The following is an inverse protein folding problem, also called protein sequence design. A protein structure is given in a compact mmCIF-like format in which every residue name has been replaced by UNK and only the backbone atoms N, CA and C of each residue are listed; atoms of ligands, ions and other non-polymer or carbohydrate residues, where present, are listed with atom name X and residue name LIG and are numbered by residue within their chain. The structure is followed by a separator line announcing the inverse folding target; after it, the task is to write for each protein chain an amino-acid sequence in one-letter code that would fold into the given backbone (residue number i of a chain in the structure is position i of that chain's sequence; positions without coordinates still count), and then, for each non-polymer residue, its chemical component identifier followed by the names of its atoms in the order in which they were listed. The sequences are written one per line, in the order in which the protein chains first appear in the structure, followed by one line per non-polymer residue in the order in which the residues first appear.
data_IF_135320865528
#
_entry.id   IF_135320865528
#
_cell.length_a   1.000
_cell.length_b   1.000
_cell.length_c   1.000
_cell.angle_alpha   90.00
_cell.angle_beta   90.00
_cell.angle_gamma   90.00
#
_symmetry.space_group_name_H-M   'P 1'
#
loop_
_entity.id
_entity.type
_entity.pdbx_description
1 polymer ?
#
# COMPACT_ATOMS: atom_id res chain seq x y z
N UNK A 1 -46.49 -21.23 -20.48
CA UNK A 1 -44.77 -21.27 -20.63
C UNK A 1 -43.84 -20.59 -20.63
N UNK A 2 -43.21 -20.34 -19.12
CA UNK A 2 -42.19 -19.42 -18.63
C UNK A 2 -40.70 -19.28 -18.77
N UNK A 3 -40.32 -19.08 -19.57
CA UNK A 3 -38.48 -19.34 -19.71
C UNK A 3 -37.95 -19.00 -18.22
N UNK A 4 -36.80 -19.37 -17.21
CA UNK A 4 -36.57 -18.71 -16.53
C UNK A 4 -35.22 -18.46 -17.16
N UNK A 5 -35.13 -16.87 -16.58
CA UNK A 5 -33.72 -15.71 -17.33
C UNK A 5 -32.86 -16.51 -16.43
N UNK A 6 -32.02 -17.31 -17.04
CA UNK A 6 -30.92 -17.02 -15.93
C UNK A 6 -30.12 -16.07 -16.09
N UNK A 7 -30.25 -16.02 -14.38
CA UNK A 7 -29.49 -14.56 -14.71
C UNK A 7 -28.07 -15.18 -14.53
N UNK A 8 -27.14 -14.20 -15.29
CA UNK A 8 -25.51 -14.15 -15.63
C UNK A 8 -25.23 -13.75 -14.29
N UNK A 9 -24.55 -14.72 -13.45
CA UNK A 9 -24.01 -14.02 -11.97
C UNK A 9 -22.53 -13.24 -12.56
N UNK A 10 -22.87 -12.10 -12.74
CA UNK A 10 -21.98 -10.78 -13.05
C UNK A 10 -21.03 -11.21 -12.12
N UNK A 11 -19.72 -11.79 -12.47
CA UNK A 11 -18.42 -11.54 -11.20
C UNK A 11 -18.39 -9.90 -11.15
N UNK A 12 -18.69 -9.61 -10.17
CA UNK A 12 -18.57 -8.24 -9.51
C UNK A 12 -17.44 -8.54 -8.96
N UNK A 13 -16.13 -7.85 -9.73
CA UNK A 13 -15.06 -7.31 -9.67
C UNK A 13 -15.35 -6.15 -9.06
N UNK A 14 -14.94 -6.43 -8.19
CA UNK A 14 -15.25 -4.55 -7.21
C UNK A 14 -13.51 -4.16 -7.59
N UNK A 15 -13.81 -3.11 -8.69
CA UNK A 15 -12.57 -2.59 -9.25
C UNK A 15 -12.60 -1.27 -8.26
N UNK A 16 -12.13 -1.23 -7.21
CA UNK A 16 -11.83 -0.51 -6.69
C UNK A 16 -11.38 0.96 -7.03
N UNK A 17 -11.13 1.73 -6.29
CA UNK A 17 -10.57 2.92 -7.38
C UNK A 17 -8.91 3.17 -7.81
N UNK A 18 -8.39 2.16 -7.55
CA UNK A 18 -7.22 1.83 -8.22
C UNK A 18 -7.49 0.90 -9.53
N UNK A 19 -8.42 0.12 -9.56
CA UNK A 19 -9.02 -0.90 -10.69
C UNK A 19 -9.57 0.55 -11.84
N UNK A 20 -10.18 1.39 -11.31
CA UNK A 20 -10.65 1.79 -12.36
C UNK A 20 -9.64 2.95 -12.93
N UNK A 21 -8.62 3.04 -12.50
CA UNK A 21 -7.55 4.06 -13.02
C UNK A 21 -6.51 3.20 -13.71
N UNK A 22 -6.12 2.09 -13.20
CA UNK A 22 -4.93 1.28 -13.32
C UNK A 22 -5.52 -0.11 -13.82
N UNK A 23 -4.86 -0.68 -14.76
CA UNK A 23 -4.60 -1.87 -15.07
C UNK A 23 -4.17 -2.83 -13.99
N UNK A 24 -4.27 -4.16 -13.69
CA UNK A 24 -3.61 -4.65 -12.49
C UNK A 24 -2.34 -4.98 -12.39
N UNK A 25 -1.37 -4.98 -13.96
CA UNK A 25 0.49 -4.56 -13.70
C UNK A 25 0.80 -3.34 -13.33
N UNK A 26 -0.02 -2.34 -14.13
CA UNK A 26 -0.11 -0.86 -13.64
C UNK A 26 0.24 -0.62 -12.36
N UNK A 27 -1.18 -1.36 -11.35
CA UNK A 27 -0.66 -0.69 -10.04
C UNK A 27 0.39 -1.70 -9.55
N UNK A 28 0.81 -2.41 -9.74
CA UNK A 28 2.16 -3.29 -8.92
C UNK A 28 2.97 -2.65 -9.64
N UNK A 29 3.30 -2.36 -10.78
CA UNK A 29 4.60 -1.37 -11.22
C UNK A 29 4.66 -0.36 -10.30
N UNK A 30 3.59 0.78 -10.42
CA UNK A 30 3.30 2.22 -9.68
C UNK A 30 3.09 1.78 -8.41
N UNK A 31 2.92 1.52 -7.59
CA UNK A 31 3.21 0.60 -6.04
C UNK A 31 4.11 0.57 -5.67
N UNK A 32 4.99 -0.32 -6.55
CA UNK A 32 6.75 -0.99 -6.21
C UNK A 32 7.44 0.56 -6.28
N UNK A 33 7.53 1.07 -7.34
CA UNK A 33 8.02 2.64 -7.78
C UNK A 33 7.72 3.80 -7.09
N UNK A 34 6.57 4.11 -6.58
CA UNK A 34 6.53 5.06 -6.43
C UNK A 34 6.08 4.85 -5.03
N UNK A 35 5.78 3.96 -4.38
CA UNK A 35 5.70 3.35 -2.81
C UNK A 35 6.81 3.00 -2.25
N UNK A 36 8.50 3.11 -3.38
CA UNK A 36 9.94 3.33 -2.40
C UNK A 36 10.49 4.29 -3.43
N UNK A 37 10.52 6.05 -3.67
CA UNK A 37 10.99 6.91 -4.77
C UNK A 37 12.15 6.88 -4.38
N UNK A 38 13.21 6.15 -3.30
CA UNK A 38 14.54 6.48 -3.30
C UNK A 38 15.18 5.42 -4.47
N UNK A 39 14.23 4.15 -4.65
CA UNK A 39 14.58 2.79 -4.55
C UNK A 39 15.18 2.77 -5.75
N UNK A 40 16.37 2.47 -6.37
CA UNK A 40 16.60 1.70 -7.75
C UNK A 40 16.26 0.18 -8.06
N UNK A 41 15.24 -0.37 -8.71
CA UNK A 41 14.62 -1.45 -8.65
C UNK A 41 15.30 -1.87 -10.35
N UNK A 42 15.97 -3.08 -10.24
CA UNK A 42 16.52 -3.63 -11.62
C UNK A 42 15.02 -4.48 -12.59
N UNK A 43 15.74 -4.39 -13.91
CA UNK A 43 14.38 -4.92 -14.48
C UNK A 43 13.89 -5.78 -14.32
N UNK A 44 14.58 -6.95 -14.01
CA UNK A 44 14.31 -8.64 -13.72
C UNK A 44 13.98 -8.33 -11.91
N UNK A 45 13.99 -7.69 -11.21
CA UNK A 45 13.50 -7.78 -9.63
C UNK A 45 12.15 -7.33 -9.69
N UNK A 46 12.01 -5.62 -11.01
CA UNK A 46 10.63 -5.76 -10.91
C UNK A 46 9.90 -6.31 -11.87
N UNK A 47 10.41 -7.25 -12.83
CA UNK A 47 9.55 -8.46 -13.55
C UNK A 47 8.64 -9.31 -12.09
N UNK A 48 10.24 -9.92 -11.28
CA UNK A 48 9.84 -10.85 -10.23
C UNK A 48 8.43 -10.22 -9.44
N UNK A 49 8.49 -9.24 -8.80
CA UNK A 49 8.05 -8.39 -7.72
C UNK A 49 6.45 -8.35 -8.54
N UNK A 50 6.49 -7.48 -9.29
CA UNK A 50 5.08 -7.63 -10.06
C UNK A 50 3.98 -8.68 -10.17
N UNK A 51 5.02 -10.36 -10.55
CA UNK A 51 3.89 -11.28 -10.66
C UNK A 51 3.01 -11.16 -11.98
N UNK A 52 3.22 -10.33 -13.00
CA UNK A 52 2.72 -10.01 -14.16
C UNK A 52 3.78 -10.71 -15.15
N UNK A 53 2.88 -10.94 -16.40
CA UNK A 53 3.97 -11.31 -17.94
C UNK A 53 4.93 -10.64 -18.00
N UNK A 54 6.13 -10.90 -18.20
CA UNK A 54 7.07 -10.08 -18.66
C UNK A 54 7.13 -8.87 -19.88
N UNK A 55 6.71 -9.09 -20.74
CA UNK A 55 6.57 -8.60 -21.52
C UNK A 55 5.70 -7.13 -21.16
N UNK A 56 4.39 -7.44 -20.55
CA UNK A 56 2.95 -6.14 -20.24
C UNK A 56 4.03 -5.11 -19.16
N UNK A 57 4.90 -5.85 -18.20
CA UNK A 57 6.16 -5.40 -17.25
C UNK A 57 6.88 -3.91 -17.87
N UNK A 58 7.30 -4.99 -19.14
CA UNK A 58 8.30 -3.81 -20.00
C UNK A 58 7.86 -2.88 -20.82
N UNK A 59 6.80 -3.55 -21.14
CA UNK A 59 6.01 -2.39 -22.33
C UNK A 59 5.69 -1.09 -20.95
N UNK A 60 5.15 -1.35 -19.58
CA UNK A 60 4.97 -0.04 -18.55
C UNK A 60 6.11 0.66 -18.45
N UNK A 61 7.18 0.07 -18.09
CA UNK A 61 8.52 0.63 -18.07
C UNK A 61 8.42 1.48 -19.13
N UNK A 62 8.45 0.99 -20.07
CA UNK A 62 9.25 1.90 -21.29
C UNK A 62 8.09 2.85 -21.05
N UNK A 63 7.26 2.81 -21.23
CA UNK A 63 5.89 4.06 -21.47
C UNK A 63 6.06 5.11 -20.19
N UNK A 64 6.77 4.56 -19.08
CA UNK A 64 6.86 5.39 -18.03
C UNK A 64 8.29 6.24 -18.14
N UNK A 65 9.08 5.76 -18.77
CA UNK A 65 10.64 5.76 -19.13
C UNK A 65 10.37 7.32 -20.22
N UNK A 66 9.57 6.79 -21.03
CA UNK A 66 9.32 7.78 -22.05
C UNK A 66 8.66 8.87 -21.83
N UNK A 67 7.61 9.08 -20.97
CA UNK A 67 6.65 9.40 -20.23
C UNK A 67 7.66 10.68 -19.41
N UNK A 68 8.41 10.51 -19.27
CA UNK A 68 9.85 10.71 -17.66
C UNK A 68 9.42 10.97 -16.35
N UNK A 69 8.19 9.62 -16.14
CA UNK A 69 7.79 9.14 -14.64
C UNK A 69 8.74 8.65 -14.13
N UNK A 70 9.38 7.81 -14.98
CA UNK A 70 10.49 7.12 -14.13
C UNK A 70 11.90 7.24 -14.50
N UNK A 71 13.25 7.52 -13.92
CA UNK A 71 14.91 7.97 -14.63
C UNK A 71 14.96 6.47 -14.52
N UNK A 72 15.79 6.37 -15.56
CA UNK A 72 16.43 5.26 -15.76
C UNK A 72 18.14 4.99 -16.08
N UNK A 73 18.61 4.46 -15.18
CA UNK A 73 19.93 4.12 -14.91
C UNK A 73 20.43 3.03 -15.84
N UNK A 74 21.99 3.10 -16.17
CA UNK A 74 22.90 1.71 -16.93
C UNK A 74 23.72 0.94 -16.11
N UNK A 75 23.78 0.23 -15.49
CA UNK A 75 24.84 -0.17 -15.21
C UNK A 75 25.47 -1.58 -15.58
N UNK A 76 26.29 -1.52 -16.40
CA UNK A 76 26.48 -2.84 -17.57
C UNK A 76 25.16 -2.91 -18.29
N UNK A 77 24.85 -4.67 -18.70
CA UNK A 77 24.05 -4.52 -19.41
C UNK A 77 22.56 -4.73 -18.33
N UNK A 78 22.51 -4.14 -17.21
CA UNK A 78 21.45 -3.83 -16.37
C UNK A 78 20.70 -2.25 -16.67
N UNK A 79 19.50 -2.65 -16.54
CA UNK A 79 18.19 -1.10 -16.64
C UNK A 79 17.95 -0.92 -14.94
N UNK A 80 17.82 0.14 -14.45
CA UNK A 80 17.58 0.40 -13.34
C UNK A 80 16.68 1.44 -13.16
N UNK A 81 15.38 1.21 -13.13
CA UNK A 81 14.23 2.64 -12.58
C UNK A 81 14.20 2.92 -11.35
N UNK A 82 14.33 4.08 -11.45
CA UNK A 82 13.68 4.75 -9.91
C UNK A 82 12.23 6.02 -10.52
N UNK A 83 11.74 6.07 -9.39
CA UNK A 83 10.49 7.20 -9.42
C UNK A 83 11.18 8.71 -9.94
N UNK A 84 10.51 9.58 -10.64
CA UNK A 84 11.39 10.77 -11.19
C UNK A 84 10.81 11.92 -10.29
N UNK A 85 11.34 12.24 -9.50
CA UNK A 85 11.17 12.64 -8.07
C UNK A 85 11.13 14.74 -8.51
N UNK A 86 11.53 14.70 -10.03
CA UNK A 86 11.72 15.82 -10.63
C UNK A 86 10.58 15.92 -11.78
N UNK A 87 9.76 15.02 -11.69
CA UNK A 87 8.56 15.14 -12.82
C UNK A 87 7.66 16.23 -12.68
N UNK A 88 6.68 16.68 -12.78
CA UNK A 88 6.34 18.26 -12.45
C UNK A 88 5.24 17.68 -11.03
N UNK A 89 4.32 16.63 -11.66
CA UNK A 89 3.23 16.20 -11.68
C UNK A 89 3.71 14.69 -10.32
N UNK A 90 4.79 14.63 -9.73
CA UNK A 90 5.22 13.38 -8.75
C UNK A 90 4.24 13.38 -7.93
N UNK A 91 4.69 14.47 -7.15
CA UNK A 91 4.12 14.27 -5.68
C UNK A 91 2.52 14.05 -5.48
N UNK A 92 1.94 14.71 -6.31
CA UNK A 92 0.22 14.04 -6.81
C UNK A 92 -0.51 12.34 -7.45
N UNK A 93 0.80 11.96 -8.16
CA UNK A 93 1.10 10.79 -8.36
C UNK A 93 1.12 9.75 -7.51
N UNK A 94 2.34 10.11 -6.76
CA UNK A 94 2.98 9.30 -5.63
C UNK A 94 1.69 9.45 -4.19
N UNK A 95 0.96 10.50 -4.17
CA UNK A 95 -0.17 10.69 -3.52
C UNK A 95 -1.51 9.65 -3.89
N UNK A 96 -1.58 9.57 -5.02
CA UNK A 96 -2.76 9.13 -5.46
C UNK A 96 -2.40 7.27 -5.53
N UNK A 97 -1.24 7.02 -5.95
CA UNK A 97 -1.06 5.37 -5.79
C UNK A 97 -0.58 4.89 -3.98
N UNK A 98 -0.46 6.07 -3.10
CA UNK A 98 -0.17 5.80 -1.76
C UNK A 98 -1.50 5.22 -1.55
N UNK A 99 -2.71 5.94 -1.79
CA UNK A 99 -3.78 6.15 -1.32
C UNK A 99 -4.77 4.84 -1.79
N UNK A 100 -4.58 4.82 -3.24
CA UNK A 100 -5.26 3.49 -4.39
C UNK A 100 -4.42 2.13 -4.32
N UNK A 101 -3.42 2.05 -4.61
CA UNK A 101 -2.47 0.69 -4.37
C UNK A 101 -1.16 0.82 -3.92
N UNK A 102 -0.51 1.70 -3.79
CA UNK A 102 0.93 1.27 -2.84
C UNK A 102 0.56 0.43 -1.70
N UNK A 103 0.39 0.61 -0.77
CA UNK A 103 0.49 0.19 0.80
C UNK A 103 -0.44 0.04 1.31
N UNK A 104 -1.56 0.56 0.78
CA UNK A 104 -2.72 0.59 1.64
C UNK A 104 -3.56 -0.89 1.21
N UNK A 105 -3.87 -1.09 0.22
CA UNK A 105 -4.32 -2.41 -0.90
C UNK A 105 -3.25 -3.61 -0.53
N UNK A 106 -2.18 -3.86 -0.38
CA UNK A 106 -1.99 -5.34 0.02
C UNK A 106 -2.00 -5.45 1.53
N UNK A 107 -1.67 -4.37 1.99
CA UNK A 107 -2.23 -4.40 3.89
C UNK A 107 -3.64 -4.76 4.51
N UNK A 108 -4.56 -4.32 3.42
CA UNK A 108 -6.09 -4.47 3.22
C UNK A 108 -6.57 -5.76 3.11
N UNK A 109 -6.01 -6.47 1.99
CA UNK A 109 -6.09 -8.07 1.37
C UNK A 109 -5.33 -8.47 2.33
N UNK A 110 -4.31 -8.52 3.03
CA UNK A 110 -3.77 -9.10 4.08
C UNK A 110 -4.36 -9.25 5.50
N UNK A 111 -5.07 -8.44 5.71
CA UNK A 111 -5.68 -7.91 7.18
C UNK A 111 -7.40 -8.37 6.86
N UNK A 112 -8.16 -8.62 5.42
CA UNK A 112 -8.87 -9.04 5.11
C UNK A 112 -9.31 -10.50 6.14
N UNK A 113 -8.87 -11.41 6.37
CA UNK A 113 -9.45 -12.43 7.19
C UNK A 113 -9.45 -11.93 8.33
N UNK A 114 -9.11 -11.08 9.17
CA UNK A 114 -8.87 -10.48 10.16
C UNK A 114 -10.08 -9.79 10.17
N UNK A 115 -10.59 -8.79 9.25
CA UNK A 115 -11.63 -7.58 9.15
C UNK A 115 -12.57 -7.39 10.30
N UNK A 116 -12.84 -8.44 10.82
CA UNK A 116 -14.22 -8.47 11.98
C UNK A 116 -13.82 -8.13 13.22
N UNK A 117 -12.60 -8.78 13.51
CA UNK A 117 -11.52 -8.21 14.93
C UNK A 117 -11.14 -6.66 14.98
N UNK A 118 -11.23 -6.42 13.81
CA UNK A 118 -10.10 -4.94 13.53
C UNK A 118 -11.44 -3.76 13.81
N UNK A 119 -11.12 -2.49 14.60
CA UNK A 119 -11.63 -1.52 14.81
C UNK A 119 -11.11 -0.36 13.61
N UNK A 120 -10.51 -0.34 13.30
CA UNK A 120 -9.52 0.61 12.36
C UNK A 120 -7.96 0.06 12.57
N UNK A 121 -7.51 0.04 11.44
CA UNK A 121 -5.95 -0.23 11.13
C UNK A 121 -5.73 0.72 10.13
N UNK A 122 -4.60 1.65 10.36
CA UNK A 122 -3.69 2.41 9.48
C UNK A 122 -1.85 2.85 9.78
N UNK A 123 -1.82 3.06 8.72
CA UNK A 123 -0.08 3.31 8.30
C UNK A 123 0.18 4.85 8.84
N UNK A 124 1.23 5.17 9.84
CA UNK A 124 1.66 6.05 10.78
C UNK A 124 3.03 6.62 10.06
N UNK A 125 3.93 7.47 11.19
CA UNK A 125 5.28 7.61 10.97
C UNK A 125 5.61 8.40 9.83
N UNK A 126 6.72 8.09 9.45
CA UNK A 126 7.86 8.33 7.95
C UNK A 126 6.74 8.49 6.14
N UNK A 127 5.99 7.25 6.04
CA UNK A 127 5.10 7.22 5.28
C UNK A 127 4.25 7.75 5.67
N UNK A 128 3.43 8.21 6.18
CA UNK A 128 2.20 8.70 6.56
C UNK A 128 2.76 10.17 6.42
N UNK A 129 3.57 10.70 6.71
CA UNK A 129 4.13 12.43 6.19
C UNK A 129 4.81 12.24 4.84
N UNK A 130 5.37 11.35 4.20
CA UNK A 130 6.11 11.23 3.42
C UNK A 130 7.51 11.49 2.96
N UNK A 131 8.02 11.49 4.35
CA UNK A 131 9.32 11.23 4.75
C UNK A 131 10.15 10.32 4.67
N UNK A 132 9.64 8.96 4.21
CA UNK A 132 10.25 7.57 4.19
C UNK A 132 11.65 7.34 3.62
N UNK A 133 12.48 7.03 3.70
CA UNK A 133 13.43 6.26 2.73
C UNK A 133 13.20 4.51 2.49
N UNK A 134 13.86 3.96 1.22
CA UNK A 134 13.97 2.93 1.25
C UNK A 134 14.09 2.11 2.16
N UNK A 135 14.69 2.24 2.93
CA UNK A 135 14.91 1.07 3.96
C UNK A 135 13.74 1.52 5.34
N UNK A 136 13.21 2.38 4.95
CA UNK A 136 12.33 2.39 6.29
C UNK A 136 10.60 1.31 6.38
N UNK A 137 10.61 1.12 7.59
CA UNK A 137 9.33 -0.09 7.44
C UNK A 137 8.20 0.57 7.46
N UNK A 138 6.83 0.07 6.86
CA UNK A 138 5.96 0.28 7.41
C UNK A 138 5.32 0.11 8.87
N UNK A 139 5.48 1.38 9.40
CA UNK A 139 4.61 1.71 10.91
C UNK A 139 3.03 1.17 10.59
N UNK A 140 2.50 0.27 11.33
CA UNK A 140 1.11 -0.59 10.92
C UNK A 140 0.84 0.08 12.35
N UNK A 141 -0.88 0.45 13.01
CA UNK A 141 -1.28 0.45 14.06
C UNK A 141 -2.56 -0.15 13.47
N UNK A 142 -2.87 -1.28 14.42
CA UNK A 142 -4.34 -1.72 14.87
C UNK A 142 -5.34 -1.48 15.80
N UNK A 143 -6.38 -1.25 15.63
CA UNK A 143 -7.12 -1.28 16.96
C UNK A 143 -8.09 -2.21 16.77
N UNK A 144 -7.44 -3.34 17.95
CA UNK A 144 -8.51 -4.45 18.02
C UNK A 144 -8.88 -4.84 19.78
N UNK A 145 -10.06 -5.18 19.77
CA UNK A 145 -9.62 -5.61 21.58
C UNK A 145 -9.58 -7.51 21.28
N UNK A 146 -9.30 -8.07 20.04
CA UNK A 146 -9.43 -9.49 19.55
C UNK A 146 -7.86 -9.97 18.80
N UNK A 147 -7.43 -8.88 18.61
CA UNK A 147 -6.18 -10.03 18.07
C UNK A 147 -4.70 -9.24 18.32
N UNK A 148 -3.73 -10.14 18.45
CA UNK A 148 -2.41 -9.98 19.30
C UNK A 148 -1.63 -9.53 17.87
N UNK A 149 -0.12 -9.42 18.26
CA UNK A 149 0.63 -9.12 17.53
C UNK A 149 0.93 -10.66 16.65
N UNK A 150 1.07 -11.90 17.27
CA UNK A 150 0.86 -13.17 15.93
C UNK A 150 0.23 -13.10 14.99
N UNK A 151 -1.17 -12.99 15.68
CA UNK A 151 -1.93 -12.63 14.15
C UNK A 151 -1.53 -11.47 13.25
N UNK A 152 -1.51 -10.52 13.69
CA UNK A 152 -0.95 -10.05 12.24
C UNK A 152 0.38 -10.36 11.85
N UNK A 153 1.64 -10.44 12.80
CA UNK A 153 2.52 -10.69 12.29
C UNK A 153 2.31 -12.12 10.95
N UNK A 154 1.51 -12.99 11.38
CA UNK A 154 1.10 -14.30 10.21
C UNK A 154 0.50 -13.64 9.08
N UNK A 155 -0.41 -12.67 9.16
CA UNK A 155 -1.33 -12.52 7.99
C UNK A 155 -0.58 -11.20 7.52
N UNK A 156 0.15 -10.53 7.86
CA UNK A 156 0.86 -9.80 6.92
C UNK A 156 2.36 -10.25 6.66
N UNK A 157 2.71 -11.36 6.58
CA UNK A 157 4.38 -11.99 5.75
C UNK A 157 3.98 -11.54 4.56
N UNK A 158 2.54 -11.87 4.02
CA UNK A 158 2.31 -12.20 1.99
C UNK A 158 1.95 -10.32 1.57
N UNK A 159 1.78 -9.80 3.11
CA UNK A 159 2.06 -7.83 2.10
C UNK A 159 3.61 -7.68 2.49
N UNK A 160 4.12 -7.91 3.08
CA UNK A 160 6.16 -7.92 3.62
C UNK A 160 6.40 -8.20 1.80
N UNK A 161 6.62 -9.39 1.77
CA UNK A 161 7.02 -10.37 0.42
C UNK A 161 6.37 -9.15 -0.81
N UNK A 162 5.12 -8.71 -1.00
CA UNK A 162 4.91 -7.94 -1.90
C UNK A 162 5.20 -6.69 -2.43
N UNK A 163 5.47 -5.89 -1.19
CA UNK A 163 5.74 -4.90 -0.98
C UNK A 163 7.30 -5.01 -1.34
N UNK A 164 7.80 -5.63 -0.32
CA UNK A 164 9.46 -5.63 -0.32
C UNK A 164 10.38 -4.98 0.65
N UNK A 165 9.08 -4.81 1.62
CA UNK A 165 8.98 -3.59 2.97
C UNK A 165 8.80 -4.69 3.83
N UNK A 166 9.51 -4.58 5.36
CA UNK A 166 8.99 -4.84 7.05
C UNK A 166 7.94 -4.36 7.04
N UNK A 167 6.90 -4.41 7.36
CA UNK A 167 5.67 -3.90 8.25
C UNK A 167 6.16 -4.23 9.79
N UNK A 168 5.86 -3.03 10.78
CA UNK A 168 6.13 -3.20 12.35
C UNK A 168 4.85 -2.74 12.68
N UNK A 169 4.30 -4.14 13.01
CA UNK A 169 2.67 -3.98 13.87
C UNK A 169 2.41 -3.32 15.25
N UNK A 170 1.74 -2.28 15.18
CA UNK A 170 1.37 -2.26 16.37
C UNK A 170 -0.16 -2.47 16.88
N UNK A 171 -0.69 -3.25 17.93
CA UNK A 171 -1.75 -3.28 18.37
C UNK A 171 -2.10 -2.48 19.88
N UNK A 172 -3.41 -2.27 19.41
CA UNK A 172 -4.07 -1.32 21.04
C UNK A 172 -5.57 -1.59 21.12
N UNK A 173 -6.04 -2.06 22.16
CA UNK A 173 -7.67 -2.29 22.47
C UNK A 173 -7.54 -0.69 21.75
N UNK A 174 -9.67 -0.69 21.67
CA UNK A 174 -10.00 0.53 21.47
C UNK A 174 -10.14 1.11 23.14
N UNK A 175 -9.76 0.77 24.60
CA UNK A 175 -9.84 1.61 25.25
C UNK A 175 -8.55 1.99 25.91
N UNK A 176 -7.58 1.12 25.12
CA UNK A 176 -6.12 1.96 24.90
C UNK A 176 -6.24 2.86 24.55
N UNK A 177 -6.49 3.05 22.98
CA UNK A 177 -5.91 4.46 22.17
C UNK A 177 -7.02 5.48 22.85
N UNK A 178 -8.55 5.37 23.43
CA UNK A 178 -9.11 6.59 23.59
C UNK A 178 -8.80 7.21 24.82
N UNK A 179 -7.72 6.26 25.65
CA UNK A 179 -7.11 6.87 27.19
C UNK A 179 -6.27 7.28 26.70
N UNK A 180 -4.90 6.71 25.74
CA UNK A 180 -3.70 7.14 25.90
C UNK A 180 -3.76 8.18 24.56
N UNK A 181 -4.88 8.97 23.66
CA UNK A 181 -4.70 9.95 22.65
C UNK A 181 -5.02 10.79 23.78
N UNK A 182 -5.67 11.23 24.73
CA UNK A 182 -6.28 12.26 25.78
C UNK A 182 -4.60 12.50 26.66
N UNK A 183 -3.87 11.49 26.80
CA UNK A 183 -2.46 11.21 27.79
C UNK A 183 -1.26 12.11 26.56
N UNK A 184 -0.99 13.57 27.36
CA UNK A 184 -0.26 14.68 26.95
C UNK A 184 1.47 13.74 25.99
N UNK A 185 1.74 13.93 25.50
CA UNK A 185 3.00 13.56 25.25
C UNK A 185 3.22 11.65 25.01
N UNK A 186 1.97 11.02 24.89
CA UNK A 186 1.97 9.35 24.93
C UNK A 186 1.68 9.24 23.33
N UNK A 187 2.53 8.05 22.72
CA UNK A 187 2.80 7.47 21.81
C UNK A 187 1.38 7.67 20.63
N UNK A 188 -0.05 7.38 21.67
CA UNK A 188 -0.96 7.59 21.01
C UNK A 188 -1.53 8.81 20.53
N UNK A 189 -1.36 9.89 21.11
CA UNK A 189 -1.42 11.28 21.10
C UNK A 189 -0.43 11.58 19.95
N UNK A 190 0.43 11.42 20.34
CA UNK A 190 1.70 11.86 18.55
C UNK A 190 0.58 11.21 17.66
N UNK A 191 1.00 10.11 17.41
CA UNK A 191 0.04 9.24 16.35
C UNK A 191 -0.63 9.98 15.84
N UNK A 192 -1.95 10.07 16.71
CA UNK A 192 -3.25 11.20 16.13
C UNK A 192 -3.04 12.52 15.81
N UNK A 193 -1.88 13.21 16.26
CA UNK A 193 -1.83 14.71 15.94
C UNK A 193 -1.06 14.20 14.40
N UNK A 194 -0.76 13.67 13.79
CA UNK A 194 0.30 13.37 12.51
C UNK A 194 -0.87 12.72 11.29
N UNK A 195 -0.35 12.84 10.35
CA UNK A 195 -1.08 12.13 9.18
C UNK A 195 -1.02 11.01 9.32
N UNK A 196 -2.23 10.05 8.74
CA UNK A 196 -2.75 8.41 9.34
C UNK A 196 -2.91 8.55 7.28
N UNK A 197 -2.52 6.97 7.19
CA UNK A 197 -3.17 6.30 5.67
C UNK A 197 -4.27 5.56 6.31
N UNK A 198 -5.21 5.30 5.93
CA UNK A 198 -6.50 4.23 7.05
C UNK A 198 -6.20 3.15 5.85
N UNK A 199 -6.48 1.86 6.37
CA UNK A 199 -6.21 0.54 5.54
C UNK A 199 -7.46 -0.08 5.90
N UNK A 200 -7.98 -0.27 7.44
CA UNK A 200 -9.59 -0.35 7.92
C UNK A 200 -9.68 0.83 8.98
N UNK A 201 -11.07 1.27 8.40
CA UNK A 201 -12.03 2.26 9.05
C UNK A 201 -11.34 3.70 8.36
N UNK A 202 -12.16 4.49 9.91
CA UNK A 202 -11.42 6.22 9.60
C UNK A 202 -11.17 6.68 10.59
N UNK A 203 -11.01 7.79 10.70
CA UNK A 203 -10.98 8.78 11.91
C UNK A 203 -12.36 8.73 12.88
N UNK A 204 -13.40 8.19 12.23
CA UNK A 204 -14.54 8.33 13.03
C UNK A 204 -14.99 6.90 14.14
N UNK A 205 -13.98 5.76 13.20
CA UNK A 205 -13.88 4.47 13.92
C UNK A 205 -12.83 4.43 15.39
N UNK A 206 -12.33 5.64 15.60
CA UNK A 206 -11.40 5.98 16.23
C UNK A 206 -11.75 6.68 17.31
N UNK A 207 -12.84 7.50 17.69
CA UNK A 207 -13.67 8.56 18.24
C UNK A 207 -13.87 7.77 19.72
#
# INVERSE_FOLDING_TARGET
MIVPVMGTIANESSHGLAGALFSPVQQRVLGLLFGQPNRRFQSAELIRLVHGGTGAVHRQLARLEESGWVTVTRAGNQKHYQANAACPAFAELRGLIAKTVGLVEPLRRALEPLADGVQAAFIYGSIAKGTDKAASDIDLLVVSDRLGYPDLFTALQAAESALGRSISPNVMTPQDWQAKVQEKGSFAARIAAQPRLFVIGSDSDLA
#
